data_IF_631340053875
#
_entry.id   IF_631340053875
#
_cell.length_a   1.000
_cell.length_b   1.000
_cell.length_c   1.000
_cell.angle_alpha   90.00
_cell.angle_beta   90.00
_cell.angle_gamma   90.00
#
_symmetry.space_group_name_H-M   'P 1'
#
loop_
_entity.id
_entity.type
_entity.pdbx_description
1 polymer ?
#
# COMPACT_ATOMS: atom_id res chain seq x y z
N UNK A 1 35.71 26.44 33.33
CA UNK A 1 35.76 25.69 31.82
C UNK A 1 34.36 24.81 31.77
N UNK A 2 33.17 25.58 30.82
CA UNK A 2 31.81 24.97 31.42
C UNK A 2 31.97 24.09 29.60
N UNK A 3 31.67 22.65 29.63
CA UNK A 3 31.85 21.96 29.26
C UNK A 3 30.20 22.00 28.27
N UNK A 4 29.40 22.56 26.98
CA UNK A 4 28.31 22.55 26.60
C UNK A 4 28.49 21.32 25.84
N UNK A 5 27.36 19.82 26.24
CA UNK A 5 27.07 18.87 25.65
C UNK A 5 25.89 19.46 24.55
N UNK A 6 26.47 19.80 23.24
CA UNK A 6 25.39 19.81 22.38
C UNK A 6 24.79 18.51 21.99
N UNK A 7 23.47 18.47 22.52
CA UNK A 7 22.65 17.03 21.82
C UNK A 7 22.13 17.44 20.99
N UNK A 8 22.34 16.45 19.64
CA UNK A 8 21.77 16.66 18.71
C UNK A 8 20.21 15.94 19.06
N UNK A 9 19.01 16.42 18.45
CA UNK A 9 18.14 15.84 18.54
C UNK A 9 18.17 15.02 17.71
N UNK A 10 17.93 13.76 17.87
CA UNK A 10 17.03 12.71 17.06
C UNK A 10 16.16 12.96 16.66
N UNK A 11 15.73 13.37 14.83
CA UNK A 11 14.33 13.16 14.72
C UNK A 11 14.17 11.78 14.45
N UNK A 12 13.38 11.39 15.86
CA UNK A 12 12.42 10.52 15.34
C UNK A 12 11.12 10.77 14.16
N UNK A 13 11.20 10.30 13.47
CA UNK A 13 10.27 10.06 12.02
C UNK A 13 9.20 9.10 12.94
N UNK A 14 8.57 9.79 13.21
CA UNK A 14 6.81 9.33 14.06
C UNK A 14 5.94 9.53 12.65
N UNK A 15 5.05 8.71 12.18
CA UNK A 15 4.27 8.99 11.55
C UNK A 15 3.41 10.04 11.35
N UNK A 16 3.35 11.43 12.02
CA UNK A 16 2.68 12.34 12.62
C UNK A 16 2.72 13.29 11.52
N UNK A 17 1.48 13.74 11.50
CA UNK A 17 0.64 14.34 10.78
C UNK A 17 0.96 15.50 10.25
N UNK A 18 1.92 15.57 8.80
CA UNK A 18 2.87 16.91 8.39
C UNK A 18 2.35 17.81 8.47
N UNK A 19 0.95 18.08 8.16
CA UNK A 19 0.19 19.73 8.17
C UNK A 19 -1.20 19.44 8.47
N UNK A 20 -1.66 20.45 9.06
CA UNK A 20 -2.74 20.69 9.80
C UNK A 20 -3.54 21.90 9.14
N UNK A 21 -4.72 21.75 8.17
CA UNK A 21 -5.20 22.77 7.34
C UNK A 21 -6.73 23.30 7.98
N UNK A 22 -7.13 24.17 7.77
CA UNK A 22 -8.36 24.51 7.89
C UNK A 22 -9.27 23.69 7.50
N UNK A 23 -10.69 22.89 7.46
CA UNK A 23 -11.80 22.06 6.81
C UNK A 23 -12.04 23.32 5.68
N UNK A 24 -11.98 22.37 4.51
CA UNK A 24 -13.20 22.97 3.23
C UNK A 24 -14.10 21.84 3.29
N UNK A 25 -15.58 22.46 2.45
CA UNK A 25 -16.91 21.57 2.08
C UNK A 25 -15.83 20.72 0.74
N UNK A 26 -16.38 19.56 1.61
CA UNK A 26 -15.78 18.41 0.46
C UNK A 26 -14.53 17.57 1.25
N UNK A 27 -13.90 18.14 2.38
CA UNK A 27 -13.06 17.29 2.72
C UNK A 27 -13.75 16.32 3.59
N UNK A 28 -13.14 14.77 4.08
CA UNK A 28 -13.93 13.89 4.87
C UNK A 28 -13.74 14.09 6.44
N UNK A 29 -14.78 14.24 7.11
CA UNK A 29 -15.27 14.48 8.48
C UNK A 29 -14.37 12.97 9.14
N UNK A 30 -13.44 11.95 8.61
CA UNK A 30 -12.56 11.32 9.47
C UNK A 30 -11.16 11.64 9.48
N UNK A 31 -10.90 12.87 8.69
CA UNK A 31 -9.79 13.32 8.66
C UNK A 31 -10.00 14.55 9.46
N UNK A 32 -10.78 15.18 10.71
CA UNK A 32 -10.42 15.70 11.48
C UNK A 32 -9.78 15.54 12.27
N UNK A 33 -8.71 16.68 13.05
CA UNK A 33 -7.70 16.14 13.97
C UNK A 33 -8.42 17.07 15.06
N UNK A 34 -9.12 16.09 15.54
CA UNK A 34 -9.59 17.07 16.99
C UNK A 34 -9.12 17.63 18.06
N UNK A 35 -7.90 17.02 18.25
CA UNK A 35 -7.39 18.22 19.27
C UNK A 35 -6.60 19.59 19.01
N UNK A 36 -6.56 19.23 17.38
CA UNK A 36 -6.41 20.85 16.73
C UNK A 36 -7.39 22.03 16.59
N UNK A 37 -8.34 21.13 16.44
CA UNK A 37 -9.53 21.52 16.33
C UNK A 37 -10.26 22.17 17.79
N UNK A 38 -9.79 21.67 18.37
CA UNK A 38 -10.18 21.83 19.90
C UNK A 38 -9.68 22.96 20.49
N UNK A 39 -7.88 23.25 19.72
CA UNK A 39 -7.15 24.22 20.13
C UNK A 39 -7.57 25.60 19.43
N UNK A 40 -7.60 25.59 18.30
CA UNK A 40 -8.01 25.91 17.24
C UNK A 40 -9.07 26.85 17.11
N UNK A 41 -10.05 26.35 17.70
CA UNK A 41 -11.78 26.40 17.54
C UNK A 41 -12.18 26.75 16.28
N UNK A 42 -12.00 25.94 15.06
CA UNK A 42 -12.19 26.32 13.95
C UNK A 42 -11.68 24.61 13.69
N UNK A 43 -12.60 23.70 12.50
CA UNK A 43 -12.81 22.70 11.72
C UNK A 43 -11.26 22.35 11.54
N UNK A 44 -10.38 21.43 11.71
CA UNK A 44 -9.15 21.08 11.40
C UNK A 44 -9.05 19.67 10.68
N UNK A 45 -8.19 19.82 9.75
CA UNK A 45 -8.42 18.97 8.90
C UNK A 45 -6.65 17.57 8.68
N UNK A 46 -6.22 17.00 9.09
CA UNK A 46 -5.17 16.50 8.69
C UNK A 46 -4.41 15.94 6.97
N UNK A 47 -3.82 17.30 7.18
CA UNK A 47 -3.20 17.50 5.79
C UNK A 47 -1.91 16.62 5.26
N UNK A 48 -2.44 15.08 4.62
CA UNK A 48 -1.21 14.51 4.13
C UNK A 48 -0.81 15.22 2.84
N UNK A 49 -1.01 16.28 2.36
CA UNK A 49 -0.68 17.17 0.92
C UNK A 49 0.85 17.96 1.66
N UNK A 50 1.94 17.41 1.10
CA UNK A 50 3.31 17.80 0.98
C UNK A 50 3.62 17.62 -0.43
N UNK A 51 2.37 17.52 -1.19
CA UNK A 51 2.98 17.35 -2.58
C UNK A 51 3.08 15.63 -2.96
N UNK A 52 3.27 15.33 -1.97
CA UNK A 52 3.89 13.95 -1.82
C UNK A 52 2.57 12.89 -1.83
N UNK A 53 2.14 12.36 -3.07
CA UNK A 53 1.44 11.19 -2.53
C UNK A 53 2.09 9.91 -2.38
N UNK A 54 1.38 9.64 -0.17
CA UNK A 54 1.25 8.42 -0.31
C UNK A 54 0.59 7.51 -0.33
N UNK A 55 0.91 7.23 -2.02
CA UNK A 55 -0.16 6.34 -2.75
C UNK A 55 0.44 5.03 -2.30
N UNK A 56 -0.64 4.13 -1.56
CA UNK A 56 -0.43 2.45 -1.30
C UNK A 56 -0.69 1.85 -2.31
N UNK A 57 0.04 1.16 -2.89
CA UNK A 57 0.48 -0.42 -3.72
C UNK A 57 0.12 -1.67 -3.10
N UNK A 58 -0.66 -2.55 -3.17
CA UNK A 58 -1.14 -3.76 -3.32
C UNK A 58 -0.70 -4.52 -4.34
N UNK A 59 0.20 -5.79 -4.33
CA UNK A 59 0.85 -6.72 -5.15
C UNK A 59 0.34 -7.84 -4.53
N UNK A 60 -0.58 -8.79 -5.33
CA UNK A 60 -0.74 -9.71 -5.58
C UNK A 60 -0.32 -10.68 -6.41
N UNK A 61 0.61 -11.87 -5.80
CA UNK A 61 1.01 -13.05 -6.62
C UNK A 61 0.52 -13.93 -7.38
N UNK A 62 -0.75 -14.13 -8.52
CA UNK A 62 -0.76 -15.15 -8.79
C UNK A 62 -0.49 -15.83 -9.91
N UNK A 63 1.58 -15.83 -9.57
CA UNK A 63 1.58 -17.15 -10.43
C UNK A 63 1.49 -18.26 -10.44
N UNK A 64 0.59 -19.02 -11.32
CA UNK A 64 0.38 -20.32 -11.28
C UNK A 64 1.22 -21.36 -10.46
N UNK A 65 2.68 -21.04 -11.23
CA UNK A 65 3.82 -21.84 -10.21
C UNK A 65 4.51 -21.77 -8.71
N UNK A 66 3.35 -20.77 -8.46
CA UNK A 66 4.32 -19.92 -7.03
C UNK A 66 3.11 -20.45 -5.54
N UNK A 67 1.32 -20.73 -6.64
CA UNK A 67 0.41 -21.12 -5.28
C UNK A 67 0.73 -22.59 -5.72
N UNK A 68 0.28 -22.83 -4.01
CA UNK A 68 -0.39 -25.13 -3.79
C UNK A 68 -2.01 -24.48 -2.84
N UNK A 69 -2.46 -25.81 -3.60
CA UNK A 69 -3.50 -26.26 -2.87
C UNK A 69 -3.22 -27.01 -1.88
N UNK A 70 -4.11 -27.75 -0.66
CA UNK A 70 -3.97 -28.55 -0.41
C UNK A 70 -5.53 -29.20 -0.57
N UNK A 71 -5.49 -30.76 -0.55
CA UNK A 71 -7.04 -30.82 -0.34
C UNK A 71 -8.24 -30.31 0.54
N UNK A 72 -7.39 -29.40 1.32
CA UNK A 72 -8.67 -28.79 1.96
C UNK A 72 -8.55 -27.13 1.66
N UNK A 73 -9.96 -26.21 1.43
CA UNK A 73 -10.33 -25.04 0.85
C UNK A 73 -9.51 -24.45 2.11
N UNK A 74 -9.36 -24.41 2.76
CA UNK A 74 -8.52 -23.34 4.16
C UNK A 74 -6.96 -23.47 4.01
N UNK A 75 -6.42 -24.31 3.40
CA UNK A 75 -4.94 -24.05 2.73
C UNK A 75 -4.67 -23.95 1.86
N UNK A 76 -6.04 -23.19 1.10
CA UNK A 76 -5.28 -22.85 -0.42
C UNK A 76 -4.72 -20.85 -0.42
N UNK A 77 -3.52 -20.94 -1.23
CA UNK A 77 -2.97 -19.98 -0.83
C UNK A 77 -3.34 -19.04 -1.75
N UNK A 78 -3.98 -18.84 -2.34
CA UNK A 78 -4.53 -18.08 -3.38
C UNK A 78 -5.56 -17.14 -3.07
N UNK A 79 -6.66 -18.06 -1.90
CA UNK A 79 -7.65 -17.81 -1.08
C UNK A 79 -7.08 -16.61 -0.06
N UNK A 80 -6.20 -17.04 0.38
CA UNK A 80 -5.44 -16.61 1.38
C UNK A 80 -4.56 -15.66 0.85
N UNK A 81 -4.23 -14.99 -0.30
CA UNK A 81 -3.34 -13.96 -1.13
C UNK A 81 -4.39 -12.96 -1.11
N UNK A 82 -5.59 -13.18 -2.02
CA UNK A 82 -7.27 -12.53 -1.86
C UNK A 82 -7.35 -11.76 -0.55
N UNK A 83 -7.55 -12.80 0.21
CA UNK A 83 -7.91 -12.18 2.12
C UNK A 83 -7.42 -11.58 2.40
N UNK A 84 -6.08 -11.47 2.33
CA UNK A 84 -5.02 -10.62 2.47
C UNK A 84 -5.08 -9.25 2.50
N UNK A 85 -5.09 -9.38 0.94
CA UNK A 85 -5.06 -8.32 -0.02
C UNK A 85 -6.50 -7.24 0.23
N UNK A 86 -7.55 -7.69 0.07
CA UNK A 86 -8.76 -7.17 0.22
C UNK A 86 -8.94 -6.48 1.58
N UNK A 87 -8.54 -7.37 3.08
CA UNK A 87 -8.29 -6.82 4.32
C UNK A 87 -7.46 -5.86 4.35
N UNK A 88 -6.13 -5.56 3.95
CA UNK A 88 -5.36 -4.29 3.75
C UNK A 88 -6.01 -3.44 3.16
N UNK A 89 -6.93 -3.47 1.49
CA UNK A 89 -7.31 -2.71 0.85
C UNK A 89 -8.29 -1.84 1.65
N UNK A 90 -9.08 -2.58 2.57
CA UNK A 90 -10.09 -2.00 2.99
C UNK A 90 -9.88 -1.50 4.26
N UNK A 91 -8.23 -1.92 4.91
CA UNK A 91 -7.85 -0.99 6.02
C UNK A 91 -7.01 0.59 5.40
N UNK A 92 -6.49 0.61 4.50
CA UNK A 92 -6.06 1.82 3.88
C UNK A 92 -7.22 2.63 3.31
N UNK A 93 -8.45 2.18 2.60
CA UNK A 93 -9.31 2.87 2.54
C UNK A 93 -10.03 3.73 3.10
N UNK A 94 -10.43 3.16 4.89
CA UNK A 94 -10.62 3.21 5.74
C UNK A 94 -9.89 4.60 6.79
N UNK A 95 -8.67 4.16 6.30
CA UNK A 95 -7.53 5.71 6.42
C UNK A 95 -7.48 6.48 5.81
N UNK A 96 -8.50 6.70 4.35
CA UNK A 96 -8.66 7.77 3.56
C UNK A 96 -7.05 7.90 2.84
N UNK A 97 -6.49 6.60 2.59
CA UNK A 97 -5.28 6.48 1.84
C UNK A 97 -5.48 5.81 0.09
N UNK A 98 -5.15 6.57 -1.22
CA UNK A 98 -5.13 6.12 -2.07
C UNK A 98 -4.41 4.52 -2.23
N UNK A 99 -5.59 4.00 -2.56
CA UNK A 99 -4.69 2.38 -2.92
C UNK A 99 -4.75 1.85 -4.33
N UNK A 100 -4.26 1.32 -4.76
CA UNK A 100 -4.03 0.72 -6.02
C UNK A 100 -3.85 -0.28 -5.63
N UNK A 101 -4.52 -1.76 -6.77
CA UNK A 101 -4.03 -2.80 -6.86
C UNK A 101 -3.19 -3.32 -8.42
N UNK A 102 -2.65 -4.44 -7.99
CA UNK A 102 -1.94 -5.05 -9.47
C UNK A 102 -1.66 -6.66 -8.84
N UNK A 103 -2.00 -7.38 -9.74
CA UNK A 103 -1.92 -8.54 -9.78
C UNK A 103 -1.54 -9.03 -11.52
N UNK A 104 -0.98 -10.56 -10.92
CA UNK A 104 -0.98 -11.00 -12.39
C UNK A 104 -1.12 -12.37 -12.64
N UNK A 105 -2.26 -12.55 -12.78
CA UNK A 105 -3.50 -13.78 -13.25
C UNK A 105 -3.42 -14.26 -14.37
N UNK A 106 -4.27 -14.48 -14.67
CA UNK A 106 -4.19 -14.68 -16.56
C UNK A 106 -4.02 -13.93 -17.57
N UNK A 107 -4.80 -12.33 -16.88
CA UNK A 107 -4.50 -11.17 -17.61
C UNK A 107 -3.93 -10.29 -16.34
N UNK A 108 -3.07 -9.15 -17.19
CA UNK A 108 -2.40 -8.26 -15.94
C UNK A 108 -3.78 -7.46 -15.17
N UNK A 109 -4.38 -7.12 -13.60
CA UNK A 109 -4.82 -6.43 -13.31
C UNK A 109 -4.08 -5.09 -12.51
N UNK A 110 -4.54 -4.02 -12.78
CA UNK A 110 -3.71 -2.87 -12.53
C UNK A 110 -4.87 -1.87 -12.59
N UNK A 111 -4.89 -1.27 -11.55
CA UNK A 111 -5.73 -0.13 -10.98
C UNK A 111 -4.65 0.44 -10.26
N UNK A 112 -4.57 1.41 -10.63
CA UNK A 112 -3.95 3.22 -10.19
C UNK A 112 -4.01 3.51 -8.61
N UNK A 113 -3.53 4.01 -7.58
CA UNK A 113 -4.34 4.51 -5.98
C UNK A 113 -5.04 5.66 -6.73
N UNK A 114 -6.11 5.59 -5.99
CA UNK A 114 -7.56 6.41 -5.82
C UNK A 114 -7.99 6.27 -4.42
N UNK A 115 -8.85 7.49 -4.52
CA UNK A 115 -9.98 7.48 -3.03
C UNK A 115 -11.64 7.57 -3.70
N UNK A 116 -11.96 7.52 -4.79
CA UNK A 116 -13.02 7.34 -4.94
C UNK A 116 -13.99 6.39 -4.85
N UNK A 117 -15.35 6.31 -3.74
CA UNK A 117 -16.12 5.18 -3.12
C UNK A 117 -16.43 4.27 -4.12
N UNK A 118 -16.33 4.58 -5.14
CA UNK A 118 -16.19 3.18 -6.34
C UNK A 118 -14.93 2.23 -6.33
N UNK A 119 -14.07 3.08 -6.10
CA UNK A 119 -13.14 2.69 -6.77
C UNK A 119 -12.38 1.12 -5.61
N UNK A 120 -13.06 1.26 -4.92
CA UNK A 120 -12.73 0.01 -3.83
C UNK A 120 -13.72 -0.96 -4.03
N UNK A 121 -14.83 -0.60 -4.58
CA UNK A 121 -15.70 -1.94 -5.10
C UNK A 121 -15.00 -2.79 -6.47
N UNK A 122 -14.21 -1.79 -7.27
CA UNK A 122 -13.46 -2.36 -8.42
C UNK A 122 -12.52 -3.19 -7.84
N UNK A 123 -11.90 -2.79 -6.57
CA UNK A 123 -10.30 -3.63 -6.56
C UNK A 123 -11.15 -4.48 -5.88
N UNK A 124 -12.01 -4.94 -4.90
CA UNK A 124 -12.17 -6.10 -4.74
C UNK A 124 -13.35 -7.12 -5.46
N UNK A 125 -13.77 -6.44 -6.35
CA UNK A 125 -14.21 -7.15 -7.59
C UNK A 125 -12.94 -7.82 -8.29
N UNK A 126 -12.69 -7.42 -8.75
CA UNK A 126 -11.41 -7.74 -9.51
C UNK A 126 -10.54 -8.71 -8.63
N UNK A 127 -10.31 -8.55 -7.23
CA UNK A 127 -9.92 -9.95 -6.67
C UNK A 127 -10.66 -10.61 -6.09
N UNK A 128 -11.73 -11.03 -6.39
CA UNK A 128 -13.00 -11.98 -6.65
C UNK A 128 -12.67 -12.40 -7.76
N UNK A 129 -12.06 -11.76 -8.84
CA UNK A 129 -12.09 -12.61 -10.36
C UNK A 129 -10.75 -13.06 -10.17
N UNK A 130 -9.66 -12.62 -9.82
CA UNK A 130 -8.30 -13.09 -10.35
C UNK A 130 -8.45 -14.44 -9.68
N UNK A 131 -7.05 -15.34 -10.60
CA UNK A 131 -6.94 -16.67 -10.33
C UNK A 131 -5.50 -16.80 -10.69
N UNK A 132 -4.93 -17.81 -9.85
CA UNK A 132 -3.83 -18.16 -9.63
C UNK A 132 -3.13 -18.78 -10.83
N UNK A 133 -3.47 -18.51 -12.09
CA UNK A 133 -3.22 -18.79 -13.32
C UNK A 133 -2.06 -18.05 -14.40
N UNK A 134 -1.62 -17.21 -13.80
CA UNK A 134 -0.88 -16.13 -14.46
C UNK A 134 0.55 -17.26 -14.70
N UNK A 135 1.07 -16.49 -15.93
CA UNK A 135 2.85 -17.03 -16.07
C UNK A 135 3.74 -16.21 -16.03
N UNK A 136 3.31 -14.71 -15.93
CA UNK A 136 4.55 -13.49 -15.51
C UNK A 136 4.90 -13.87 -14.52
N UNK A 137 6.40 -14.25 -14.19
CA UNK A 137 7.22 -14.30 -12.58
C UNK A 137 6.78 -12.95 -12.36
N UNK A 138 6.77 -12.95 -10.92
CA UNK A 138 6.33 -12.15 -10.05
C UNK A 138 8.07 -11.00 -9.99
N UNK A 139 9.06 -11.46 -10.68
CA UNK A 139 10.28 -10.53 -10.59
C UNK A 139 9.92 -9.87 -12.08
N UNK A 140 9.15 -10.16 -13.03
CA UNK A 140 9.06 -9.60 -14.17
C UNK A 140 7.84 -8.21 -13.76
N UNK A 141 6.78 -8.89 -13.28
CA UNK A 141 5.48 -7.88 -12.76
C UNK A 141 6.38 -7.12 -12.01
N UNK A 142 7.04 -6.89 -11.10
CA UNK A 142 7.57 -6.07 -10.13
C UNK A 142 8.71 -5.25 -10.89
N UNK A 143 9.29 -5.32 -12.11
CA UNK A 143 10.00 -4.67 -13.01
C UNK A 143 9.34 -3.70 -13.71
N UNK A 144 8.16 -4.17 -14.07
CA UNK A 144 7.31 -4.29 -15.24
C UNK A 144 6.07 -2.65 -14.72
N UNK A 145 6.09 -2.75 -13.24
CA UNK A 145 5.13 -1.67 -12.38
C UNK A 145 5.87 -0.77 -12.28
N UNK A 146 7.48 -1.37 -11.73
CA UNK A 146 8.51 0.48 -11.57
C UNK A 146 8.28 1.46 -11.59
N UNK A 147 7.65 1.41 -12.88
CA UNK A 147 7.50 2.92 -13.65
C UNK A 147 5.95 3.28 -12.98
N UNK A 148 5.38 2.93 -12.32
CA UNK A 148 3.97 3.07 -11.96
C UNK A 148 3.97 3.89 -10.94
N UNK A 149 5.34 4.02 -10.17
CA UNK A 149 5.45 4.40 -8.37
C UNK A 149 6.50 5.61 -8.71
N UNK A 150 5.97 6.06 -7.62
CA UNK A 150 6.57 7.69 -6.84
C UNK A 150 7.28 7.23 -5.67
N UNK A 151 8.38 8.60 -5.68
CA UNK A 151 8.71 8.38 -4.24
C UNK A 151 7.94 8.72 -3.20
N UNK A 152 8.29 8.08 -1.66
CA UNK A 152 7.74 8.03 -0.58
C UNK A 152 5.97 7.28 -1.43
N UNK A 153 5.74 6.39 -2.24
CA UNK A 153 4.60 5.34 -2.43
C UNK A 153 5.30 4.51 -1.39
N UNK A 154 3.87 3.78 -1.12
CA UNK A 154 4.25 2.46 0.11
C UNK A 154 3.84 1.32 -1.19
N UNK A 155 4.52 0.40 -1.14
CA UNK A 155 4.53 -0.72 -1.75
C UNK A 155 4.16 -2.21 -1.15
N UNK A 156 2.94 -2.91 -0.89
CA UNK A 156 2.92 -4.41 -0.46
C UNK A 156 3.00 -5.38 -1.43
N UNK A 157 3.49 -6.00 -1.11
CA UNK A 157 3.47 -7.48 -1.98
C UNK A 157 3.27 -8.85 -0.97
N UNK A 158 2.52 -9.11 -1.65
CA UNK A 158 1.70 -10.35 -1.20
C UNK A 158 1.92 -11.69 -1.96
N UNK A 159 2.93 -12.62 -1.57
CA UNK A 159 3.42 -13.96 -2.31
C UNK A 159 3.47 -15.15 -1.47
N UNK A 160 2.87 -16.17 -2.10
CA UNK A 160 3.39 -17.37 -1.54
C UNK A 160 4.99 -18.13 -1.96
N UNK A 161 5.45 -17.64 -2.63
CA UNK A 161 6.87 -17.86 -3.55
C UNK A 161 8.30 -17.74 -2.06
N UNK A 162 7.96 -18.86 -2.18
CA UNK A 162 9.46 -18.89 -1.49
C UNK A 162 11.27 -18.69 -2.07
N UNK A 163 10.70 -18.73 -3.94
CA UNK A 163 11.99 -17.86 -4.55
C UNK A 163 12.60 -16.77 -3.89
N UNK A 164 13.68 -16.52 -4.27
CA UNK A 164 14.39 -15.25 -3.95
C UNK A 164 14.41 -14.58 -5.03
N UNK A 165 14.45 -15.03 -6.61
CA UNK A 165 14.46 -13.96 -7.95
C UNK A 165 13.76 -12.59 -8.03
N UNK A 166 12.64 -12.16 -7.21
CA UNK A 166 11.83 -11.36 -7.18
C UNK A 166 12.36 -9.86 -6.28
N UNK A 167 13.63 -10.70 -5.59
CA UNK A 167 14.36 -9.23 -3.92
C UNK A 167 14.92 -8.65 -5.27
N UNK A 168 15.79 -8.54 -6.22
CA UNK A 168 16.45 -8.13 -6.66
C UNK A 168 15.37 -6.75 -7.33
N UNK A 169 14.05 -6.78 -7.57
CA UNK A 169 13.54 -6.10 -8.86
C UNK A 169 12.64 -5.09 -7.02
N UNK A 170 12.32 -5.98 -5.96
CA UNK A 170 11.80 -5.18 -4.96
C UNK A 170 12.77 -3.86 -4.45
N UNK A 171 14.28 -4.40 -4.66
CA UNK A 171 15.23 -3.83 -4.04
C UNK A 171 15.38 -2.71 -5.32
N UNK A 172 15.31 -2.66 -6.46
CA UNK A 172 15.40 -1.69 -7.55
C UNK A 172 14.15 -0.55 -7.35
N UNK A 173 12.77 -0.82 -6.75
CA UNK A 173 11.97 -0.39 -6.33
C UNK A 173 11.89 0.15 -4.67
N UNK A 174 12.53 0.00 -4.19
CA UNK A 174 13.13 0.35 -2.43
C UNK A 174 14.12 1.78 -3.32
N UNK A 175 15.12 1.34 -3.85
CA UNK A 175 15.94 3.12 -4.40
C UNK A 175 15.60 3.56 -4.84
N UNK A 176 14.07 3.55 -5.58
CA UNK A 176 13.53 4.77 -6.00
C UNK A 176 12.55 5.99 -4.89
N UNK A 177 13.17 5.19 -3.69
CA UNK A 177 12.24 5.42 -2.65
C UNK A 177 11.20 5.35 -1.95
N UNK A 178 10.39 4.26 -2.60
CA UNK A 178 9.18 3.53 -1.91
C UNK A 178 9.30 2.52 -0.82
N UNK A 179 8.63 2.99 0.42
CA UNK A 179 8.25 2.15 1.19
C UNK A 179 7.86 0.49 1.00
N UNK A 180 8.99 -0.53 1.28
CA UNK A 180 8.17 -1.84 0.79
C UNK A 180 7.73 -3.09 2.02
N UNK A 181 7.08 -3.78 1.70
CA UNK A 181 6.69 -4.71 2.40
C UNK A 181 6.52 -5.74 1.65
N UNK A 182 6.81 -6.84 2.65
CA UNK A 182 6.32 -8.17 2.08
C UNK A 182 5.54 -9.34 3.11
N UNK A 183 4.73 -9.63 2.39
CA UNK A 183 3.69 -10.60 3.14
C UNK A 183 4.21 -12.03 2.58
N UNK A 184 4.82 -12.78 3.08
CA UNK A 184 4.84 -14.22 2.72
C UNK A 184 3.89 -15.32 3.50
N UNK A 185 3.27 -15.78 2.79
CA UNK A 185 2.13 -16.93 2.92
C UNK A 185 2.46 -18.53 2.73
#
# INVERSE_FOLDING_TARGET
PSDSKTTRPVHQITTDVSAVREYTPGDSFRRIHWPYTAKMNKLMVKDFDLGLSADAWVVVDMQRTSHWAQDDEVNNTEELSVTIAASIISRLVDLSMPVGLAANGDSSYIFRPDTSPEHQGRLLEALAEVQATGTTSLERFLYDLRGQMSRFNTLTVITPSTRTEWIPALNSIRRQGVNVAVVLI
#
